data_IF_906430972433
#
_entry.id   IF_906430972433
#
_cell.length_a   1.000
_cell.length_b   1.000
_cell.length_c   1.000
_cell.angle_alpha   90.00
_cell.angle_beta   90.00
_cell.angle_gamma   90.00
#
_symmetry.space_group_name_H-M   'P 1'
#
loop_
_entity.id
_entity.type
_entity.pdbx_description
1 polymer ?
#
# COMPACT_ATOMS: atom_id res chain seq x y z
N UNK A 1 20.63 -10.81 -27.62
CA UNK A 1 21.30 -11.07 -26.48
C UNK A 1 20.76 -9.67 -25.34
N UNK A 2 20.06 -9.45 -24.37
CA UNK A 2 19.97 -10.65 -23.20
C UNK A 2 18.27 -10.67 -22.98
N UNK A 3 18.18 -12.09 -22.63
CA UNK A 3 17.09 -12.11 -21.29
C UNK A 3 15.59 -12.53 -20.97
N UNK A 4 15.10 -13.35 -21.70
CA UNK A 4 13.83 -13.54 -21.13
C UNK A 4 13.88 -14.40 -19.79
N UNK A 5 13.25 -13.94 -18.77
CA UNK A 5 12.81 -14.11 -17.70
C UNK A 5 11.56 -14.65 -17.39
N UNK A 6 11.47 -16.03 -16.14
CA UNK A 6 10.61 -16.95 -16.68
C UNK A 6 9.20 -16.68 -16.02
N UNK A 7 7.98 -16.87 -16.83
CA UNK A 7 6.46 -17.64 -16.07
C UNK A 7 6.55 -18.25 -15.38
N UNK A 8 5.74 -17.63 -13.88
CA UNK A 8 5.10 -18.56 -12.33
C UNK A 8 4.46 -17.61 -12.18
N UNK A 9 4.12 -16.09 -11.87
CA UNK A 9 3.11 -15.40 -11.37
C UNK A 9 2.35 -14.23 -12.15
N UNK A 10 1.31 -15.00 -13.35
CA UNK A 10 1.11 -13.67 -13.96
C UNK A 10 -0.88 -14.65 -13.49
N UNK A 11 -1.23 -13.39 -12.83
CA UNK A 11 -2.49 -14.14 -13.04
C UNK A 11 -3.36 -12.75 -13.64
N UNK A 12 -4.49 -13.23 -14.09
CA UNK A 12 -5.48 -12.79 -15.85
C UNK A 12 -6.18 -11.87 -15.55
N UNK A 13 -6.26 -10.59 -15.91
CA UNK A 13 -7.81 -9.63 -15.38
C UNK A 13 -8.10 -9.64 -16.96
N UNK A 14 -9.41 -9.65 -17.05
CA UNK A 14 -9.68 -9.28 -17.85
C UNK A 14 -9.75 -7.69 -18.89
N UNK A 15 -8.48 -7.57 -19.73
CA UNK A 15 -8.10 -6.48 -20.59
C UNK A 15 -6.83 -5.78 -19.96
N UNK A 16 -5.87 -6.23 -20.55
CA UNK A 16 -4.72 -5.21 -20.81
C UNK A 16 -4.60 -4.41 -19.35
N UNK A 17 -4.13 -4.58 -18.20
CA UNK A 17 -2.32 -4.27 -17.98
C UNK A 17 -2.07 -5.16 -16.71
N UNK A 18 -0.69 -5.83 -17.12
CA UNK A 18 0.04 -5.73 -15.70
C UNK A 18 0.87 -4.51 -15.00
N UNK A 19 -0.19 -4.09 -14.66
CA UNK A 19 0.08 -2.83 -13.82
C UNK A 19 0.75 -3.88 -12.56
N UNK A 20 2.55 -3.57 -12.62
CA UNK A 20 3.59 -4.41 -11.77
C UNK A 20 3.55 -3.71 -10.17
N UNK A 21 2.84 -4.29 -9.92
CA UNK A 21 2.45 -4.02 -8.43
C UNK A 21 4.24 -4.12 -7.36
N UNK A 22 5.22 -4.53 -7.96
CA UNK A 22 6.01 -4.58 -7.64
C UNK A 22 7.09 -2.80 -7.91
N UNK A 23 6.76 -2.87 -9.16
CA UNK A 23 7.27 -1.14 -9.51
C UNK A 23 6.91 -0.28 -8.82
N UNK A 24 5.35 -0.17 -8.54
CA UNK A 24 4.41 1.00 -7.87
C UNK A 24 5.11 0.74 -6.28
N UNK A 25 5.07 -0.41 -5.63
CA UNK A 25 5.50 -0.62 -4.53
C UNK A 25 6.94 -0.01 -4.65
N UNK A 26 7.88 -0.44 -4.68
CA UNK A 26 9.36 0.27 -5.06
C UNK A 26 9.31 1.87 -5.28
N UNK A 27 8.38 2.65 -6.14
CA UNK A 27 8.34 3.96 -5.98
C UNK A 27 7.87 4.58 -4.90
N UNK A 28 6.77 4.11 -4.10
CA UNK A 28 6.23 4.23 -2.68
C UNK A 28 7.65 4.24 -1.83
N UNK A 29 8.02 3.40 -1.52
CA UNK A 29 9.18 2.82 -1.02
C UNK A 29 10.24 3.97 -0.75
N UNK A 30 10.42 4.95 -1.66
CA UNK A 30 11.24 5.65 -2.09
C UNK A 30 10.49 6.85 -1.10
N UNK A 31 9.78 7.05 -0.44
CA UNK A 31 8.59 8.07 0.27
C UNK A 31 10.13 7.37 1.98
N UNK A 32 10.71 8.82 2.54
CA UNK A 32 10.68 8.30 3.86
C UNK A 32 9.68 8.16 4.91
N UNK A 33 7.72 8.55 4.42
CA UNK A 33 7.41 8.51 5.79
C UNK A 33 7.25 7.34 5.96
N UNK A 34 7.28 6.27 4.66
CA UNK A 34 7.15 4.04 4.79
C UNK A 34 8.52 3.50 4.86
N UNK A 35 8.15 2.68 5.90
CA UNK A 35 9.15 1.38 5.69
C UNK A 35 8.60 0.18 5.14
N UNK A 36 7.96 0.24 4.47
CA UNK A 36 7.24 -1.16 3.79
C UNK A 36 5.66 -1.01 3.07
N UNK A 37 5.34 -1.38 2.25
CA UNK A 37 4.30 -1.30 1.51
C UNK A 37 3.59 -2.58 0.92
N UNK A 38 2.70 -3.28 1.28
CA UNK A 38 1.92 -4.21 0.29
C UNK A 38 0.79 -3.38 -0.39
N UNK A 39 0.94 -3.52 -1.77
CA UNK A 39 0.05 -3.12 -2.67
C UNK A 39 -0.91 -4.33 -2.93
N UNK A 40 -2.32 -3.82 -3.18
CA UNK A 40 -3.25 -5.29 -3.63
C UNK A 40 -4.39 -4.31 -4.68
N UNK A 41 -4.54 -5.07 -5.76
CA UNK A 41 -5.61 -4.78 -6.53
C UNK A 41 -6.37 -6.29 -6.90
N UNK A 42 -7.61 -5.95 -6.57
CA UNK A 42 -8.69 -6.51 -7.02
C UNK A 42 -9.21 -6.76 -8.04
N UNK A 43 -9.11 -7.45 -9.15
CA UNK A 43 -9.84 -8.06 -10.49
C UNK A 43 -10.95 -7.13 -11.02
N UNK A 44 -11.70 -7.51 -9.66
CA UNK A 44 -12.96 -6.47 -9.82
C UNK A 44 -13.15 -5.36 -9.78
N UNK A 45 -12.43 -4.56 -9.46
CA UNK A 45 -12.39 -3.28 -8.74
C UNK A 45 -11.30 -2.45 -9.60
N UNK A 46 -12.04 -0.88 -9.94
CA UNK A 46 -11.25 0.09 -10.83
C UNK A 46 -10.41 0.90 -10.09
N UNK A 47 -9.65 -0.03 -8.72
CA UNK A 47 -9.04 0.78 -7.99
C UNK A 47 -8.07 -0.12 -7.04
N UNK A 48 -6.85 0.48 -6.46
CA UNK A 48 -6.10 0.06 -5.69
C UNK A 48 -6.22 0.27 -3.86
N UNK A 49 -5.80 -0.59 -3.18
CA UNK A 49 -6.02 -0.54 -1.93
C UNK A 49 -3.92 -0.73 -1.17
N UNK A 50 -3.51 -0.47 -0.43
CA UNK A 50 -2.15 -0.66 0.20
C UNK A 50 -2.25 -1.06 2.03
N UNK A 51 -1.82 -2.24 2.17
CA UNK A 51 -1.14 -1.65 3.52
C UNK A 51 0.16 -1.26 3.93
N UNK A 52 0.28 0.00 4.41
CA UNK A 52 1.42 0.66 4.35
C UNK A 52 2.18 0.60 5.84
N UNK A 53 3.25 0.59 6.49
CA UNK A 53 3.99 0.08 7.60
C UNK A 53 4.71 1.83 7.71
N UNK A 54 4.20 2.70 8.10
CA UNK A 54 4.87 3.70 8.01
C UNK A 54 6.07 3.99 9.26
N UNK A 55 7.36 4.69 8.91
CA UNK A 55 8.21 4.66 10.13
C UNK A 55 7.68 5.91 11.46
N UNK A 56 8.19 5.05 12.42
CA UNK A 56 7.72 5.55 13.55
C UNK A 56 8.00 7.08 13.97
N UNK A 57 9.31 6.94 13.68
CA UNK A 57 9.95 8.32 13.88
C UNK A 57 8.54 9.89 12.64
N UNK A 58 8.62 9.64 11.59
CA UNK A 58 7.76 10.16 10.83
C UNK A 58 6.51 10.34 11.08
N UNK A 59 5.87 9.36 11.58
CA UNK A 59 4.43 9.26 12.43
C UNK A 59 4.57 10.20 13.76
N UNK A 60 5.37 9.89 14.34
CA UNK A 60 5.90 10.78 15.56
C UNK A 60 5.93 12.39 15.23
N UNK A 61 6.42 12.66 14.36
CA UNK A 61 6.86 13.70 14.03
C UNK A 61 5.71 14.69 13.59
N UNK A 62 5.11 14.16 13.07
CA UNK A 62 3.59 14.24 12.46
C UNK A 62 2.64 14.58 13.59
N UNK A 63 2.88 13.66 14.30
CA UNK A 63 1.71 13.51 15.59
C UNK A 63 2.50 15.00 16.13
N UNK A 64 3.24 14.96 16.40
CA UNK A 64 3.71 16.27 17.25
C UNK A 64 3.91 17.40 16.44
N UNK A 65 4.17 17.67 15.25
CA UNK A 65 3.32 19.10 14.42
C UNK A 65 1.73 18.92 14.69
N UNK A 66 0.56 17.94 14.79
CA UNK A 66 -0.48 17.68 14.89
C UNK A 66 -1.09 17.83 16.78
N UNK A 67 0.06 18.36 17.08
CA UNK A 67 -0.16 18.03 18.41
C UNK A 67 -1.66 16.83 19.34
N UNK A 68 -1.05 16.15 18.48
CA UNK A 68 -1.46 14.10 18.43
C UNK A 68 -0.95 13.59 19.83
N UNK A 69 -0.63 13.09 20.88
CA UNK A 69 0.09 12.93 21.84
C UNK A 69 -0.49 11.42 21.81
N UNK A 70 -1.16 10.94 20.98
CA UNK A 70 -1.30 9.42 21.06
C UNK A 70 -0.54 8.39 20.86
N UNK A 71 0.07 7.07 21.11
CA UNK A 71 0.48 6.07 21.29
C UNK A 71 1.02 5.74 19.45
N UNK A 72 2.22 5.23 18.99
CA UNK A 72 2.00 4.82 17.53
C UNK A 72 0.79 3.84 16.79
N UNK A 73 0.67 2.80 18.00
CA UNK A 73 -0.48 2.20 17.52
C UNK A 73 -2.37 3.29 17.32
N UNK A 74 -2.26 3.93 17.61
CA UNK A 74 -3.94 4.75 17.79
C UNK A 74 -3.15 6.07 17.12
N UNK A 75 -2.42 6.38 16.45
CA UNK A 75 -1.66 7.21 15.43
C UNK A 75 -2.36 6.32 13.99
N UNK A 76 -1.30 4.91 13.81
CA UNK A 76 -2.44 4.11 12.97
C UNK A 76 -3.24 3.87 12.41
N UNK A 77 -4.10 4.30 13.44
CA UNK A 77 -5.25 3.83 13.28
C UNK A 77 -6.34 5.20 13.40
N UNK A 78 -5.85 6.20 13.49
CA UNK A 78 -6.15 7.87 13.28
C UNK A 78 -6.52 8.12 11.72
N UNK A 79 -7.70 8.21 11.67
CA UNK A 79 -7.71 9.01 10.35
C UNK A 79 -7.16 9.72 9.74
N UNK A 80 -6.78 10.69 10.29
CA UNK A 80 -5.74 12.10 9.94
C UNK A 80 -4.80 11.77 9.13
N UNK A 81 -4.13 10.67 9.80
CA UNK A 81 -2.63 9.69 9.45
C UNK A 81 -2.72 9.22 8.77
N UNK A 82 -3.68 8.48 8.10
CA UNK A 82 -3.79 7.46 7.61
C UNK A 82 -4.07 8.28 6.02
N UNK A 83 -5.08 9.34 6.19
CA UNK A 83 -4.95 10.52 4.53
C UNK A 83 -3.97 11.12 4.73
N UNK A 84 -3.08 11.50 5.70
CA UNK A 84 -2.06 12.35 4.80
C UNK A 84 -0.79 11.10 4.37
N UNK A 85 -0.65 10.33 5.16
CA UNK A 85 0.17 8.96 4.43
C UNK A 85 -0.55 8.83 2.85
N UNK A 86 -1.64 8.77 2.55
CA UNK A 86 -1.95 8.74 1.28
C UNK A 86 -2.31 9.73 0.27
N UNK A 87 -2.22 11.01 0.69
CA UNK A 87 -1.98 11.99 -0.01
C UNK A 87 -0.89 12.13 -0.05
N UNK A 88 0.39 11.79 0.99
CA UNK A 88 2.02 12.18 0.24
C UNK A 88 2.30 11.01 -0.50
N UNK A 89 1.59 9.85 -0.73
CA UNK A 89 2.00 8.48 -1.53
C UNK A 89 1.55 8.89 -3.16
N UNK A 90 0.12 9.52 -2.89
CA UNK A 90 -0.52 10.09 -4.19
C UNK A 90 0.50 11.25 -5.21
N UNK A 91 0.75 11.99 -4.10
CA UNK A 91 1.57 13.35 -4.59
C UNK A 91 2.93 12.41 -4.83
N UNK A 92 3.75 11.88 -4.49
CA UNK A 92 4.78 11.51 -5.05
C UNK A 92 4.67 10.02 -6.04
N UNK A 93 3.11 9.37 -6.30
CA UNK A 93 3.04 8.65 -6.99
C UNK A 93 2.64 9.34 -8.49
N UNK A 94 2.08 11.04 -8.68
CA UNK A 94 1.79 11.43 -9.26
C UNK A 94 3.43 12.15 -9.62
N UNK A 95 4.23 12.75 -8.89
CA UNK A 95 5.79 13.01 -9.35
C UNK A 95 6.36 12.09 -9.64
N UNK A 96 6.56 10.86 -9.03
CA UNK A 96 7.11 9.41 -10.20
C UNK A 96 6.51 9.16 -11.75
N UNK A 97 6.12 9.86 -12.13
CA UNK A 97 5.37 9.38 -13.09
C UNK A 97 4.73 7.88 -13.03
N UNK A 98 3.86 7.87 -11.72
CA UNK A 98 3.44 6.45 -11.84
C UNK A 98 2.45 6.15 -11.93
N UNK A 99 1.87 7.14 -12.60
CA UNK A 99 0.57 7.59 -13.76
C UNK A 99 0.63 8.05 -14.70
N UNK A 100 0.66 7.42 -15.91
CA UNK A 100 0.09 8.42 -16.79
C UNK A 100 -0.67 9.89 -16.74
N UNK A 101 -0.47 11.20 -17.30
CA UNK A 101 -1.79 12.49 -16.86
C UNK A 101 -2.93 12.19 -17.38
N UNK A 102 -3.37 10.95 -17.89
CA UNK A 102 -4.57 10.56 -18.01
C UNK A 102 -5.36 9.39 -17.53
N UNK A 103 -5.18 8.88 -16.76
CA UNK A 103 -5.54 7.42 -16.23
C UNK A 103 -6.17 7.33 -14.78
N UNK A 104 -5.16 7.63 -13.85
CA UNK A 104 -5.65 7.76 -12.28
C UNK A 104 -5.70 6.09 -11.77
N UNK A 105 -6.52 5.08 -12.40
CA UNK A 105 -6.36 4.09 -11.62
C UNK A 105 -5.06 2.96 -11.43
N UNK A 106 -4.42 4.10 -11.48
CA UNK A 106 -2.96 3.23 -10.90
C UNK A 106 -2.68 4.22 -9.28
N UNK A 107 -3.60 4.87 -8.93
CA UNK A 107 -3.77 5.22 -7.83
C UNK A 107 -4.06 4.80 -6.35
N UNK A 108 -3.55 4.67 -5.47
CA UNK A 108 -4.42 4.16 -4.32
C UNK A 108 -5.61 4.80 -3.49
N UNK A 109 -6.74 4.19 -3.14
CA UNK A 109 -7.65 5.05 -3.16
C UNK A 109 -7.71 4.91 -1.47
N UNK A 110 -7.54 3.31 -1.38
CA UNK A 110 -7.69 3.54 0.36
C UNK A 110 -6.16 2.84 0.56
N UNK A 111 -5.60 3.17 2.24
CA UNK A 111 -4.31 2.79 2.69
C UNK A 111 -4.95 2.18 4.19
N UNK A 112 -4.33 1.29 4.61
CA UNK A 112 -4.42 0.73 6.06
C UNK A 112 -3.04 1.16 6.45
N UNK A 113 -3.05 1.49 7.17
CA UNK A 113 -1.43 1.59 8.20
C UNK A 113 -1.66 0.22 9.38
N UNK A 114 -0.44 -0.23 9.19
CA UNK A 114 0.46 -1.10 9.82
C UNK A 114 1.42 -0.92 10.94
N UNK A 115 0.67 -0.96 12.48
CA UNK A 115 1.64 -0.57 13.21
C UNK A 115 2.99 -1.30 13.20
N UNK A 116 2.92 -2.86 13.20
CA UNK A 116 3.91 -3.54 13.11
C UNK A 116 4.51 -4.07 11.43
N UNK A 117 5.88 -3.63 11.44
CA UNK A 117 6.42 -4.40 10.00
C UNK A 117 6.24 -5.66 10.10
N UNK A 118 6.24 -5.96 8.32
CA UNK A 118 6.35 -7.54 7.99
C UNK A 118 7.22 -8.38 8.47
N UNK A 119 6.90 -8.98 9.52
CA UNK A 119 8.33 -9.97 10.68
C UNK A 119 7.97 -11.45 9.57
N UNK A 120 9.30 -11.86 9.12
CA UNK A 120 9.45 -13.27 9.27
C UNK A 120 8.48 -14.20 10.05
N UNK A 121 8.56 -13.85 11.55
CA UNK A 121 8.13 -14.99 12.73
C UNK A 121 5.87 -15.08 12.08
N UNK A 122 5.58 -13.68 11.66
CA UNK A 122 4.16 -13.91 11.46
C UNK A 122 4.01 -14.29 9.79
N UNK A 123 4.87 -15.34 9.08
CA UNK A 123 5.27 -15.74 7.73
C UNK A 123 4.72 -14.93 6.75
N UNK A 124 4.58 -13.48 6.93
CA UNK A 124 4.45 -12.61 5.66
C UNK A 124 5.39 -12.42 5.55
N UNK A 125 6.87 -12.31 4.97
CA UNK A 125 7.75 -12.15 4.54
C UNK A 125 9.04 -13.62 4.77
N UNK A 126 9.41 -13.45 3.49
CA UNK A 126 10.80 -14.48 3.50
C UNK A 126 11.99 -14.10 4.40
N UNK A 127 13.03 -14.74 4.79
CA UNK A 127 14.12 -14.22 5.01
C UNK A 127 15.04 -13.40 4.15
N UNK A 128 14.46 -13.53 2.69
CA UNK A 128 15.63 -12.54 1.86
C UNK A 128 14.32 -11.33 1.59
N UNK A 129 13.28 -10.92 2.76
CA UNK A 129 12.70 -9.90 2.47
C UNK A 129 11.82 -8.98 1.66
N UNK A 130 11.41 -10.70 0.85
CA UNK A 130 10.18 -10.25 -0.18
C UNK A 130 9.14 -10.62 1.04
N UNK A 131 8.12 -10.14 0.22
CA UNK A 131 6.50 -9.98 0.88
C UNK A 131 6.11 -11.66 0.22
N UNK A 132 5.77 -12.13 1.14
CA UNK A 132 4.79 -13.13 0.70
C UNK A 132 2.85 -13.06 0.29
N UNK A 133 3.12 -12.80 -0.99
CA UNK A 133 1.62 -12.33 -1.43
C UNK A 133 0.50 -13.31 -0.56
N UNK A 134 0.79 -14.37 -1.22
CA UNK A 134 -0.59 -15.59 -0.74
C UNK A 134 -1.00 -15.10 0.89
N UNK A 135 0.04 -15.15 1.37
CA UNK A 135 -0.39 -15.25 3.27
C UNK A 135 -0.41 -13.86 3.56
N UNK A 136 0.43 -12.67 2.93
CA UNK A 136 -0.76 -11.54 3.32
C UNK A 136 -1.90 -11.24 2.54
N UNK A 137 -2.33 -11.61 2.05
CA UNK A 137 -3.44 -11.60 1.31
C UNK A 137 -4.67 -12.33 2.52
N UNK A 138 -3.65 -13.64 3.30
CA UNK A 138 -4.88 -14.41 3.59
C UNK A 138 -4.80 -14.13 5.32
N UNK A 139 -3.94 -13.33 5.63
CA UNK A 139 -3.90 -11.88 6.83
C UNK A 139 -4.30 -10.98 6.99
N UNK A 140 -4.64 -10.40 5.79
CA UNK A 140 -4.72 -8.56 5.84
C UNK A 140 -6.25 -9.00 4.95
N UNK A 141 -6.77 -10.32 4.91
CA UNK A 141 -8.25 -10.03 3.66
C UNK A 141 -9.36 -9.43 4.46
N UNK A 142 -9.37 -9.49 5.70
CA UNK A 142 -10.69 -8.67 5.92
C UNK A 142 -10.79 -7.18 6.54
N UNK A 143 -9.20 -7.05 6.60
CA UNK A 143 -9.00 -5.74 6.36
C UNK A 143 -9.02 -5.11 5.34
N UNK A 144 -8.73 -5.64 3.93
CA UNK A 144 -8.20 -5.52 2.50
C UNK A 144 -10.02 -5.19 1.88
N UNK A 145 -10.67 -5.84 2.59
CA UNK A 145 -12.47 -6.04 2.61
C UNK A 145 -12.80 -5.01 3.10
N UNK A 146 -12.38 -4.72 3.89
CA UNK A 146 -12.67 -3.62 4.94
C UNK A 146 -12.59 -2.27 4.17
N UNK A 147 -11.41 -2.25 3.83
CA UNK A 147 -11.47 -0.84 3.13
C UNK A 147 -11.58 -0.86 1.31
N UNK A 148 -12.43 -1.76 0.63
CA UNK A 148 -12.89 -2.06 -0.66
C UNK A 148 -14.34 -1.51 0.32
N UNK A 149 -14.98 -1.76 1.07
CA UNK A 149 -15.97 -1.56 1.69
C UNK A 149 -16.21 -0.40 1.84
N UNK A 150 -15.22 0.43 2.54
CA UNK A 150 -14.95 1.51 2.78
C UNK A 150 -14.83 2.87 1.68
N UNK A 151 -14.27 2.21 0.62
CA UNK A 151 -13.84 3.31 -0.76
C UNK A 151 -15.22 2.91 -1.34
N UNK A 152 -15.69 1.87 -1.18
CA UNK A 152 -17.28 1.65 -2.07
C UNK A 152 -18.31 2.36 -1.49
N UNK A 153 -18.49 2.36 -0.06
CA UNK A 153 -19.25 3.34 1.08
C UNK A 153 -19.58 5.23 1.11
N UNK A 154 -18.37 5.13 0.38
CA UNK A 154 -18.56 6.85 -0.11
C UNK A 154 -19.80 7.41 -0.55
N UNK A 155 -21.04 6.67 -0.54
CA UNK A 155 -22.50 7.53 -0.39
C UNK A 155 -23.54 6.94 1.20
N UNK A 156 -23.04 7.97 2.21
CA UNK A 156 -24.19 8.07 2.65
C UNK A 156 -23.90 9.96 2.64
#
# INVERSE_FOLDING_TARGET
MKVIDRKKNIFKLSQVEYVAVESIESKYLQCPLITSIWVYGNSFESFLVAVVVPERKALEDWAAEHHLTDGYKSLCQNMKARKYILDELNSMGQKQQVCAPFEGFELLKAVHLEPNPFDIERDLMTPTFKLKRPLLLKYYKDRVEKLYSEAKGGKV
#
